data_IF_336245896286
#
_entry.id   IF_336245896286
#
_cell.length_a   1.000
_cell.length_b   1.000
_cell.length_c   1.000
_cell.angle_alpha   90.00
_cell.angle_beta   90.00
_cell.angle_gamma   90.00
#
_symmetry.space_group_name_H-M   'P 1'
#
loop_
_entity.id
_entity.type
_entity.pdbx_description
1 polymer ?
#
# COMPACT_ATOMS: atom_id res chain seq x y z
N UNK A 1 14.25 27.87 -77.10
CA UNK A 1 12.82 27.52 -75.92
C UNK A 1 13.89 26.41 -75.46
N UNK A 2 14.31 26.94 -74.21
CA UNK A 2 15.35 26.26 -73.20
C UNK A 2 14.35 26.21 -72.31
N UNK A 3 13.26 24.77 -71.85
CA UNK A 3 12.74 24.23 -70.82
C UNK A 3 13.82 23.82 -69.71
N UNK A 4 13.87 24.83 -68.17
CA UNK A 4 14.60 25.02 -66.94
C UNK A 4 13.36 23.97 -66.35
N UNK A 5 14.31 22.41 -66.08
CA UNK A 5 13.62 21.50 -64.94
C UNK A 5 13.87 21.90 -63.89
N UNK A 6 12.76 22.22 -62.64
CA UNK A 6 13.27 22.51 -61.18
C UNK A 6 13.25 21.21 -60.69
N UNK A 7 14.29 20.71 -60.02
CA UNK A 7 14.26 19.33 -59.06
C UNK A 7 14.07 19.81 -57.62
N UNK A 8 12.42 19.86 -57.66
CA UNK A 8 12.26 19.68 -55.98
C UNK A 8 12.90 18.80 -55.22
N UNK A 9 13.98 19.01 -54.08
CA UNK A 9 14.46 17.86 -53.02
C UNK A 9 13.67 18.19 -51.76
N UNK A 10 12.87 17.22 -51.82
CA UNK A 10 11.76 16.85 -50.88
C UNK A 10 13.13 16.48 -49.09
N UNK A 11 13.24 17.30 -48.74
CA UNK A 11 13.84 16.66 -47.37
C UNK A 11 13.19 15.97 -46.58
N UNK A 12 13.18 14.95 -46.49
CA UNK A 12 12.23 14.10 -45.26
C UNK A 12 12.90 14.07 -43.98
N UNK A 13 12.36 14.66 -43.33
CA UNK A 13 12.84 14.69 -41.33
C UNK A 13 12.40 13.83 -40.86
N UNK A 14 12.69 12.88 -40.87
CA UNK A 14 12.46 11.61 -40.15
C UNK A 14 12.49 11.95 -38.51
N UNK A 15 11.58 12.78 -38.27
CA UNK A 15 11.53 12.64 -36.86
C UNK A 15 11.66 11.46 -35.55
N UNK A 16 12.78 11.17 -35.29
CA UNK A 16 12.50 9.39 -34.15
C UNK A 16 11.80 10.31 -33.37
N UNK A 17 10.40 9.48 -32.74
CA UNK A 17 9.86 9.59 -32.21
C UNK A 17 10.49 8.52 -30.68
N UNK A 18 11.42 9.57 -30.04
CA UNK A 18 11.55 8.65 -28.65
C UNK A 18 10.21 8.36 -27.64
N UNK A 19 9.62 6.92 -27.82
CA UNK A 19 9.09 6.86 -26.85
C UNK A 19 10.09 6.14 -25.58
N UNK A 20 9.56 7.22 -24.40
CA UNK A 20 10.02 6.73 -23.26
C UNK A 20 9.86 5.30 -22.59
N UNK A 21 10.97 4.84 -21.87
CA UNK A 21 10.61 3.51 -21.14
C UNK A 21 9.56 3.00 -20.68
N UNK A 22 9.27 2.17 -20.69
CA UNK A 22 8.03 2.08 -19.47
C UNK A 22 8.65 1.57 -18.11
N UNK A 23 8.57 1.57 -17.12
CA UNK A 23 9.12 0.92 -16.13
C UNK A 23 7.36 0.34 -15.12
N UNK A 24 7.30 -0.89 -15.00
CA UNK A 24 5.59 -1.47 -14.44
C UNK A 24 6.31 -1.49 -12.96
N UNK A 25 5.17 -0.93 -11.77
CA UNK A 25 5.29 -0.74 -10.36
C UNK A 25 4.00 -1.47 -9.84
N UNK A 26 4.59 -2.82 -9.17
CA UNK A 26 2.90 -2.98 -8.36
C UNK A 26 3.78 -2.48 -6.76
N UNK A 27 2.33 -1.96 -6.26
CA UNK A 27 2.01 -1.48 -4.86
C UNK A 27 0.91 -1.68 -4.42
N UNK A 28 0.85 -1.05 -2.76
CA UNK A 28 -0.31 -1.69 -1.96
C UNK A 28 -1.03 -0.65 -2.60
N UNK A 29 -2.59 -0.66 -2.35
CA UNK A 29 -3.91 0.56 -2.63
C UNK A 29 -3.77 0.95 -1.14
N UNK A 30 -3.23 1.14 -0.15
CA UNK A 30 -2.56 1.75 1.12
C UNK A 30 -2.20 2.90 0.74
N UNK A 31 -0.48 2.18 -0.44
CA UNK A 31 0.30 3.13 -0.31
C UNK A 31 -0.15 4.63 -1.69
N UNK A 32 -1.30 4.05 -2.36
CA UNK A 32 -1.58 4.63 -3.45
C UNK A 32 -2.95 5.87 -2.85
N UNK A 33 -3.31 5.40 -1.83
CA UNK A 33 -4.45 5.99 -1.37
C UNK A 33 -3.66 6.99 -0.40
N UNK A 34 -2.25 6.64 0.14
CA UNK A 34 -1.62 7.93 1.00
C UNK A 34 -1.52 9.48 -0.04
N UNK A 35 -1.76 9.29 -1.38
CA UNK A 35 -1.24 10.18 -2.00
C UNK A 35 0.02 10.43 -2.44
N UNK A 36 0.93 9.69 -1.95
CA UNK A 36 2.41 9.26 -1.82
C UNK A 36 2.95 8.95 -3.35
N UNK A 37 2.48 7.96 -4.02
CA UNK A 37 2.87 7.83 -5.52
C UNK A 37 2.73 8.99 -6.12
N UNK A 38 1.26 10.01 -6.26
CA UNK A 38 1.26 11.01 -7.03
C UNK A 38 2.24 12.74 -6.91
N UNK A 39 2.90 12.57 -5.64
CA UNK A 39 3.64 13.59 -5.56
C UNK A 39 4.75 13.34 -5.83
N UNK A 40 5.22 11.42 -5.54
CA UNK A 40 7.09 11.22 -6.09
C UNK A 40 6.63 10.89 -7.96
N UNK A 41 6.20 10.54 -8.32
CA UNK A 41 5.91 9.78 -9.43
C UNK A 41 6.53 11.09 -10.80
N UNK A 42 5.88 12.18 -11.16
CA UNK A 42 6.26 13.22 -11.63
C UNK A 42 7.33 13.78 -11.56
N UNK A 43 8.40 13.34 -10.35
CA UNK A 43 9.70 14.05 -10.13
C UNK A 43 10.59 12.68 -10.81
N UNK A 44 10.04 11.48 -10.39
CA UNK A 44 10.86 10.29 -10.84
C UNK A 44 11.02 10.55 -12.68
N UNK A 45 10.11 10.55 -13.22
CA UNK A 45 9.20 10.32 -14.77
C UNK A 45 10.22 11.64 -15.15
N UNK A 46 9.83 12.52 -14.79
CA UNK A 46 10.74 14.13 -15.45
C UNK A 46 12.27 14.05 -15.14
N UNK A 47 13.24 12.67 -14.53
CA UNK A 47 14.23 13.00 -14.21
C UNK A 47 14.92 12.03 -15.15
N UNK A 48 14.51 10.98 -15.24
CA UNK A 48 15.00 9.91 -15.83
C UNK A 48 14.05 9.05 -17.60
N UNK A 49 13.47 10.68 -17.20
CA UNK A 49 12.81 10.18 -19.07
C UNK A 49 11.82 8.76 -19.40
N UNK A 50 11.50 8.46 -17.58
CA UNK A 50 11.18 6.74 -17.74
C UNK A 50 9.35 7.27 -17.04
N UNK A 51 8.58 6.43 -18.10
CA UNK A 51 7.40 6.56 -17.65
C UNK A 51 7.24 5.50 -16.63
N UNK A 52 6.08 5.53 -15.51
CA UNK A 52 6.00 4.99 -14.63
C UNK A 52 4.24 3.89 -14.63
N UNK A 53 4.52 2.99 -15.24
CA UNK A 53 2.63 2.19 -14.64
C UNK A 53 2.78 1.45 -13.67
N UNK A 54 1.64 2.49 -12.64
CA UNK A 54 1.71 1.88 -11.32
C UNK A 54 0.24 1.16 -10.92
N UNK A 55 0.39 -0.30 -10.85
CA UNK A 55 -0.44 -1.10 -10.12
C UNK A 55 -0.87 -1.48 -8.97
N UNK A 56 -1.55 -0.83 -8.27
CA UNK A 56 -2.10 -0.84 -6.85
C UNK A 56 -2.88 -1.51 -6.48
N UNK A 57 -2.73 -2.81 -5.89
CA UNK A 57 -3.54 -3.32 -5.40
C UNK A 57 -3.01 -4.40 -3.87
N UNK A 58 -3.47 -5.42 -3.54
CA UNK A 58 -3.28 -5.90 -1.91
C UNK A 58 -1.69 -6.61 -2.49
N UNK A 59 -0.80 -6.24 -1.05
CA UNK A 59 0.29 -7.02 -1.07
C UNK A 59 0.48 -8.68 -1.93
N UNK A 60 0.01 -9.23 -1.06
CA UNK A 60 -0.05 -10.88 -2.06
C UNK A 60 0.20 -10.57 -3.55
N UNK A 61 -1.15 -10.09 -3.90
CA UNK A 61 -1.06 -10.26 -5.23
C UNK A 61 -0.11 -9.36 -6.08
N UNK A 62 0.63 -7.75 -5.07
CA UNK A 62 1.88 -7.32 -5.71
C UNK A 62 3.12 -7.83 -5.67
N UNK A 63 3.15 -8.69 -5.22
CA UNK A 63 4.06 -10.20 -4.65
C UNK A 63 3.58 -10.88 -6.34
N UNK A 64 2.78 -11.29 -6.24
CA UNK A 64 2.33 -12.55 -7.39
C UNK A 64 2.61 -11.63 -8.27
N UNK A 65 2.15 -10.70 -9.00
CA UNK A 65 2.48 -9.67 -10.57
C UNK A 65 4.28 -10.17 -10.48
N UNK A 66 5.32 -9.47 -9.42
CA UNK A 66 6.43 -9.52 -9.42
C UNK A 66 6.60 -11.46 -9.83
N UNK A 67 5.76 -12.09 -8.90
CA UNK A 67 6.62 -13.66 -9.45
C UNK A 67 6.22 -14.03 -10.88
N UNK A 68 5.01 -13.33 -11.47
CA UNK A 68 4.81 -13.82 -12.71
C UNK A 68 5.72 -13.04 -13.98
N UNK A 69 6.51 -12.20 -13.36
CA UNK A 69 7.36 -10.90 -14.63
C UNK A 69 6.30 -10.04 -14.65
N UNK A 70 5.26 -10.05 -15.06
CA UNK A 70 4.02 -8.84 -15.24
C UNK A 70 4.51 -7.35 -14.60
N UNK A 71 5.44 -7.14 -13.63
CA UNK A 71 6.10 -6.26 -13.47
C UNK A 71 7.80 -5.87 -12.94
N UNK A 72 8.06 -4.88 -13.35
CA UNK A 72 9.91 -4.61 -12.74
C UNK A 72 10.62 -4.79 -11.53
N UNK A 73 9.09 -4.10 -10.74
CA UNK A 73 9.37 -3.23 -9.73
C UNK A 73 8.20 -3.19 -8.65
N UNK A 74 8.59 -4.07 -7.63
CA UNK A 74 7.64 -4.29 -6.48
C UNK A 74 8.13 -3.25 -5.41
N UNK A 75 6.80 -2.51 -4.87
CA UNK A 75 7.23 -1.37 -3.90
C UNK A 75 5.87 -1.75 -2.89
N UNK A 76 6.01 -2.20 -1.20
CA UNK A 76 5.48 -2.86 -0.17
C UNK A 76 5.77 -2.86 0.55
N UNK A 77 4.83 -3.35 1.59
CA UNK A 77 5.67 -2.79 3.39
C UNK A 77 5.07 -4.08 4.15
N UNK A 78 5.53 -5.30 3.61
CA UNK A 78 4.99 -6.51 4.37
C UNK A 78 6.64 -7.23 4.60
N UNK A 79 7.29 -7.08 5.73
CA UNK A 79 8.71 -7.08 5.63
C UNK A 79 8.93 -9.28 5.87
N UNK A 80 7.70 -9.61 6.23
CA UNK A 80 7.68 -11.30 6.22
C UNK A 80 7.90 -12.12 4.93
N UNK A 81 6.54 -11.31 4.19
CA UNK A 81 5.91 -11.76 2.94
C UNK A 81 7.30 -11.59 1.82
N UNK A 82 8.10 -10.26 1.66
CA UNK A 82 8.84 -9.60 0.65
C UNK A 82 10.05 -11.08 1.07
N UNK A 83 10.67 -11.06 2.14
CA UNK A 83 11.58 -11.79 2.38
C UNK A 83 11.27 -13.37 2.19
N UNK A 84 10.37 -13.80 1.99
CA UNK A 84 9.99 -14.99 1.06
C UNK A 84 9.90 -15.18 -0.09
N UNK A 85 9.86 -13.81 -0.35
CA UNK A 85 9.84 -13.68 -2.30
C UNK A 85 11.17 -13.63 -2.35
N UNK A 86 12.27 -12.85 -1.98
CA UNK A 86 13.36 -12.78 -1.86
C UNK A 86 14.29 -14.03 -1.99
N UNK A 87 13.86 -15.00 -0.73
CA UNK A 87 14.52 -16.12 -0.51
C UNK A 87 13.98 -17.39 -1.89
N UNK A 88 12.09 -17.08 -2.50
CA UNK A 88 12.25 -17.74 -3.62
C UNK A 88 13.34 -17.47 -4.77
N UNK A 89 14.00 -16.59 -5.01
CA UNK A 89 14.67 -15.90 -5.65
C UNK A 89 13.64 -14.85 -7.36
N UNK A 90 12.78 -14.43 -6.56
CA UNK A 90 11.75 -13.88 -7.89
C UNK A 90 12.02 -12.13 -7.31
N UNK A 91 12.29 -11.58 -6.52
CA UNK A 91 13.23 -9.87 -6.06
C UNK A 91 14.71 -10.24 -5.68
N UNK A 92 15.44 -9.58 -6.34
CA UNK A 92 16.97 -8.68 -5.82
C UNK A 92 16.48 -7.14 -5.15
N UNK A 93 17.73 -7.18 -4.98
CA UNK A 93 17.81 -5.36 -4.65
C UNK A 93 16.93 -4.84 -3.40
N UNK A 94 16.56 -5.69 -2.65
CA UNK A 94 15.92 -5.15 -1.44
C UNK A 94 16.29 -4.39 -0.96
N UNK A 95 15.37 -3.12 -0.78
CA UNK A 95 16.53 -1.78 -0.04
C UNK A 95 15.08 -1.07 0.46
N UNK A 96 15.65 -1.17 1.49
CA UNK A 96 14.52 0.13 2.50
C UNK A 96 14.50 1.39 1.72
N UNK A 97 13.19 2.28 1.87
CA UNK A 97 12.90 3.26 1.06
C UNK A 97 12.45 4.15 2.04
N UNK A 98 11.58 3.87 3.06
CA UNK A 98 10.91 4.77 4.13
C UNK A 98 10.14 3.96 4.96
N UNK A 99 9.63 4.73 5.83
CA UNK A 99 9.01 3.94 6.73
C UNK A 99 7.76 5.06 7.68
N UNK A 100 6.53 4.48 7.46
CA UNK A 100 5.19 4.63 8.37
C UNK A 100 5.14 4.14 9.71
N UNK A 101 3.51 4.36 10.20
CA UNK A 101 3.14 3.55 11.52
C UNK A 101 1.87 3.44 11.37
N UNK A 102 1.26 2.01 11.58
CA UNK A 102 -0.05 1.95 11.75
C UNK A 102 -0.60 2.31 12.81
N UNK A 103 -1.82 3.08 12.73
CA UNK A 103 -2.42 3.49 13.80
C UNK A 103 -3.97 2.76 14.01
N UNK A 104 -4.48 2.87 15.28
CA UNK A 104 -5.74 1.73 15.74
C UNK A 104 -6.47 3.30 15.69
N UNK A 105 -7.70 3.14 14.66
CA UNK A 105 -8.55 4.41 15.02
C UNK A 105 -10.21 3.83 15.79
N UNK A 106 -10.64 4.62 16.30
CA UNK A 106 -11.80 4.17 16.76
C UNK A 106 -12.79 5.69 17.02
N UNK A 107 -14.19 5.40 17.70
CA UNK A 107 -15.38 6.25 17.73
C UNK A 107 -14.38 7.36 18.85
N UNK A 108 -15.00 8.62 18.64
CA UNK A 108 -14.96 9.91 19.67
C UNK A 108 -14.92 9.34 20.99
N UNK A 109 -16.31 8.56 21.24
CA UNK A 109 -17.01 7.92 22.55
C UNK A 109 -16.07 7.24 22.91
N UNK A 110 -15.65 6.65 22.60
CA UNK A 110 -14.09 5.58 22.76
C UNK A 110 -14.64 4.31 23.61
N UNK A 111 -15.86 3.48 23.64
CA UNK A 111 -16.25 2.62 24.17
C UNK A 111 -16.00 1.89 24.70
N UNK A 112 -14.77 1.23 23.95
CA UNK A 112 -13.71 0.05 25.13
C UNK A 112 -13.14 0.70 25.58
N UNK A 113 -12.51 1.94 25.75
CA UNK A 113 -11.94 2.53 26.84
C UNK A 113 -10.53 2.91 26.73
N UNK A 114 -9.87 2.76 25.39
CA UNK A 114 -8.69 2.45 24.88
C UNK A 114 -7.58 3.61 25.14
N UNK A 115 -7.90 4.49 25.79
CA UNK A 115 -6.82 5.57 26.28
C UNK A 115 -6.22 5.12 27.69
N UNK A 116 -6.28 3.93 28.10
CA UNK A 116 -5.68 4.13 29.26
C UNK A 116 -4.93 2.69 29.19
N UNK A 117 -4.80 2.26 27.61
CA UNK A 117 -4.00 0.68 27.27
C UNK A 117 -2.57 1.39 26.52
N UNK A 118 -1.48 0.58 27.34
CA UNK A 118 -0.15 1.43 27.47
C UNK A 118 0.89 0.60 25.61
N UNK A 119 -0.34 -0.69 25.56
CA UNK A 119 0.26 -1.25 24.11
C UNK A 119 -1.05 -1.21 23.28
N UNK A 120 -1.34 -1.62 22.05
CA UNK A 120 -1.63 -1.99 21.39
C UNK A 120 -2.36 -3.53 21.46
N UNK A 121 -1.75 -4.83 21.67
CA UNK A 121 -1.56 -5.42 22.77
C UNK A 121 -3.11 -5.29 23.54
N UNK A 122 -2.74 -4.76 24.42
CA UNK A 122 -3.94 -3.75 25.69
C UNK A 122 -5.17 -3.43 25.14
N UNK A 123 -5.08 -2.61 24.16
CA UNK A 123 -5.96 -2.14 23.18
C UNK A 123 -6.93 -3.01 22.42
N UNK A 124 -6.36 -3.68 21.65
CA UNK A 124 -6.93 -5.13 21.38
C UNK A 124 -8.29 -5.43 21.96
N UNK A 125 -7.37 -6.58 22.99
CA UNK A 125 -8.02 -6.55 24.22
C UNK A 125 -9.16 -6.23 25.10
N UNK A 126 -9.12 -4.82 24.93
CA UNK A 126 -9.92 -3.98 25.32
C UNK A 126 -11.14 -4.37 24.78
N UNK A 127 -11.28 -3.73 23.11
CA UNK A 127 -11.69 -4.03 22.25
C UNK A 127 -12.93 -5.57 22.40
N UNK A 128 -12.06 -6.33 22.01
CA UNK A 128 -12.64 -7.50 22.59
C UNK A 128 -13.64 -7.79 23.62
N UNK A 129 -13.34 -7.25 24.80
CA UNK A 129 -13.63 -7.51 25.76
C UNK A 129 -15.28 -6.56 25.79
N UNK A 130 -15.30 -5.90 25.14
CA UNK A 130 -16.27 -5.09 24.80
C UNK A 130 -17.58 -4.72 24.05
N UNK A 131 -18.97 -4.66 23.78
CA UNK A 131 -19.59 -4.72 23.03
C UNK A 131 -19.22 -4.03 21.61
N UNK A 132 -17.73 -3.82 21.47
CA UNK A 132 -17.33 -2.68 20.23
C UNK A 132 -16.80 -3.31 18.98
N UNK A 133 -17.44 -2.91 18.09
CA UNK A 133 -17.63 -3.53 16.88
C UNK A 133 -15.58 -3.29 16.14
N UNK A 134 -14.89 -3.91 15.53
CA UNK A 134 -14.07 -4.32 14.89
C UNK A 134 -14.25 -4.12 13.41
N UNK A 135 -13.83 -3.47 12.46
CA UNK A 135 -13.53 -3.44 10.83
C UNK A 135 -12.19 -4.33 10.10
N UNK A 136 -12.46 -5.44 9.89
CA UNK A 136 -11.05 -5.59 9.05
C UNK A 136 -10.76 -5.28 7.96
N UNK A 137 -9.91 -5.20 7.33
CA UNK A 137 -9.43 -5.37 5.89
C UNK A 137 -9.60 -6.83 5.27
N UNK A 138 -9.30 -7.69 5.23
CA UNK A 138 -9.49 -9.48 5.37
C UNK A 138 -9.46 -9.53 3.78
N UNK A 139 -8.48 -8.60 3.38
CA UNK A 139 -8.02 -9.10 2.00
C UNK A 139 -6.75 -9.24 1.72
N UNK A 140 -6.15 -10.05 2.39
CA UNK A 140 -4.87 -10.38 2.42
C UNK A 140 -3.85 -9.32 2.16
N UNK A 141 -4.02 -8.17 2.86
CA UNK A 141 -3.14 -6.65 2.38
C UNK A 141 -1.94 -6.59 3.37
N UNK A 142 -0.99 -5.84 3.43
CA UNK A 142 0.02 -5.83 4.22
C UNK A 142 -0.58 -5.27 5.21
N UNK A 143 -1.68 -4.30 5.57
CA UNK A 143 -2.47 -4.10 6.44
C UNK A 143 -3.15 -5.02 6.96
N UNK A 144 -3.86 -5.95 6.65
CA UNK A 144 -4.46 -7.56 7.22
C UNK A 144 -3.60 -8.35 7.95
N UNK A 145 -2.51 -8.01 7.39
CA UNK A 145 -1.33 -9.08 7.48
C UNK A 145 -1.05 -8.76 8.85
N UNK A 146 -0.83 -7.05 9.55
CA UNK A 146 -0.42 -6.46 9.83
C UNK A 146 -1.35 -6.85 11.34
N UNK A 147 -2.30 -6.57 10.96
CA UNK A 147 -3.89 -7.08 11.78
C UNK A 147 -3.72 -8.04 12.28
N UNK A 148 -3.83 -8.93 11.74
CA UNK A 148 -3.39 -10.62 11.96
C UNK A 148 -2.28 -10.96 13.57
N UNK A 149 -1.17 -10.35 12.65
CA UNK A 149 -0.03 -10.40 13.69
C UNK A 149 -0.14 -10.03 15.04
N UNK A 150 -0.63 -8.07 14.96
CA UNK A 150 -0.99 -7.76 16.36
C UNK A 150 -2.16 -8.44 17.05
N UNK A 151 -3.13 -9.20 16.27
CA UNK A 151 -3.90 -10.25 17.00
C UNK A 151 -3.78 -10.94 18.11
N UNK A 152 -2.41 -12.32 17.11
CA UNK A 152 -1.90 -13.18 17.23
C UNK A 152 -1.01 -13.05 18.83
N UNK A 153 -0.13 -11.34 18.46
CA UNK A 153 0.25 -10.92 19.83
C UNK A 153 -0.82 -11.24 21.18
N UNK A 154 -1.57 -10.40 20.83
CA UNK A 154 -2.79 -10.06 21.86
C UNK A 154 -3.13 -11.53 22.46
N UNK A 155 -2.98 -12.64 21.75
CA UNK A 155 -3.28 -14.09 22.17
C UNK A 155 -4.60 -14.73 21.83
N UNK A 156 -5.15 -13.52 21.04
CA UNK A 156 -6.35 -13.50 20.10
C UNK A 156 -6.92 -13.91 19.53
N UNK A 157 -8.01 -14.76 18.91
CA UNK A 157 -8.01 -15.15 17.51
C UNK A 157 -9.90 -14.37 17.42
N UNK A 158 -9.70 -13.39 16.41
CA UNK A 158 -10.86 -13.12 16.67
C UNK A 158 -12.16 -13.44 15.44
N UNK A 159 -13.08 -13.17 15.94
CA UNK A 159 -13.95 -14.49 16.00
C UNK A 159 -15.41 -13.57 16.23
N UNK A 160 -16.67 -13.93 15.45
CA UNK A 160 -17.91 -13.32 15.93
C UNK A 160 -18.64 -12.71 15.66
N UNK A 161 -19.63 -11.44 15.83
CA UNK A 161 -20.59 -10.36 15.60
C UNK A 161 -19.50 -8.98 16.08
N UNK A 162 -18.26 -8.93 16.56
CA UNK A 162 -17.83 -8.40 16.75
C UNK A 162 -16.99 -7.30 16.08
N UNK A 163 -16.07 -8.54 15.09
CA UNK A 163 -15.46 -8.55 14.06
C UNK A 163 -15.44 -9.15 12.67
N UNK A 164 -15.79 -7.85 12.12
CA UNK A 164 -16.25 -7.59 10.64
C UNK A 164 -15.22 -7.74 9.68
N UNK A 165 -14.74 -8.64 8.46
CA UNK A 165 -13.96 -8.61 7.84
C UNK A 165 -14.62 -8.36 6.61
N UNK A 166 -14.11 -6.98 5.79
CA UNK A 166 -15.07 -6.74 4.49
C UNK A 166 -14.25 -6.97 3.49
N UNK A 167 -13.07 -7.41 3.45
CA UNK A 167 -12.81 -8.05 1.91
C UNK A 167 -12.67 -6.60 0.97
N UNK A 168 -12.10 -5.58 1.38
CA UNK A 168 -12.28 -3.81 0.49
C UNK A 168 -10.88 -3.43 0.79
N UNK A 169 -10.43 -2.45 0.25
CA UNK A 169 -9.35 -1.69 -0.12
C UNK A 169 -9.37 -0.55 1.68
N UNK A 170 -8.70 0.06 1.44
CA UNK A 170 -8.35 0.95 2.80
C UNK A 170 -9.42 2.41 2.77
N UNK A 171 -9.45 2.30 1.86
CA UNK A 171 -10.53 3.65 1.94
C UNK A 171 -11.58 3.36 2.33
N UNK A 172 -12.24 2.32 1.80
CA UNK A 172 -13.67 1.57 1.56
C UNK A 172 -13.50 1.60 3.21
N UNK A 173 -12.82 0.48 3.97
CA UNK A 173 -12.71 -0.01 5.12
C UNK A 173 -12.91 1.23 6.17
N UNK A 174 -12.14 2.36 5.87
CA UNK A 174 -12.33 3.76 6.54
C UNK A 174 -13.47 4.22 6.57
N UNK A 175 -14.10 4.19 6.05
CA UNK A 175 -15.94 4.70 5.60
C UNK A 175 -16.70 3.42 6.39
N UNK A 176 -16.53 2.55 5.85
CA UNK A 176 -17.15 1.72 6.98
C UNK A 176 -17.49 1.78 8.09
N UNK A 177 -15.67 1.70 8.59
CA UNK A 177 -15.68 1.77 10.06
C UNK A 177 -16.10 2.89 10.61
N UNK A 178 -16.65 4.26 9.95
CA UNK A 178 -16.89 5.35 10.09
C UNK A 178 -18.32 5.46 10.21
N UNK A 179 -19.16 4.90 9.19
CA UNK A 179 -20.28 4.65 9.38
C UNK A 179 -21.02 3.82 10.60
N UNK A 180 -20.11 2.86 10.97
CA UNK A 180 -20.53 1.95 12.48
C UNK A 180 -20.02 2.48 13.23
N UNK A 181 -19.07 3.22 13.33
CA UNK A 181 -18.62 4.08 14.70
C UNK A 181 -17.92 3.03 15.67
N UNK A 182 -16.96 2.01 14.26
CA UNK A 182 -16.07 1.12 14.52
C UNK A 182 -14.61 1.51 14.73
N UNK A 183 -14.44 0.50 15.23
CA UNK A 183 -12.53 0.19 15.00
C UNK A 183 -12.07 -0.16 14.40
N UNK A 184 -10.35 0.38 13.77
CA UNK A 184 -10.51 -0.37 12.87
C UNK A 184 -8.22 0.08 12.60
N UNK A 185 -8.01 -0.93 12.32
CA UNK A 185 -6.20 -0.76 11.96
C UNK A 185 -6.14 -0.24 10.76
N UNK A 186 -5.11 0.99 10.79
CA UNK A 186 -4.63 1.59 9.22
C UNK A 186 -3.63 2.48 9.68
N UNK A 187 -2.78 2.41 7.91
CA UNK A 187 -1.48 3.19 8.27
C UNK A 187 -1.70 4.79 8.50
N UNK A 188 -0.78 5.29 8.88
CA UNK A 188 -1.15 7.00 9.25
C UNK A 188 -1.13 7.75 7.91
N UNK A 189 -0.48 7.39 6.74
CA UNK A 189 -0.73 8.28 5.62
C UNK A 189 -1.64 8.09 4.92
N UNK A 190 -2.41 6.90 5.28
CA UNK A 190 -3.56 6.73 4.22
C UNK A 190 -4.84 7.12 5.22
N UNK A 191 -4.77 7.01 6.78
CA UNK A 191 -5.61 8.32 7.67
C UNK A 191 -5.69 9.76 7.80
N UNK A 192 -4.50 10.09 7.49
CA UNK A 192 -3.99 11.93 7.07
C UNK A 192 -4.88 11.83 5.60
N UNK A 193 -4.47 11.62 4.47
CA UNK A 193 -5.29 11.66 3.84
C UNK A 193 -7.00 11.26 3.96
N UNK A 194 -7.70 10.67 4.76
CA UNK A 194 -9.23 10.66 4.53
C UNK A 194 -9.57 11.32 6.20
N UNK A 195 -8.92 11.50 6.62
CA UNK A 195 -8.92 12.30 8.07
C UNK A 195 -9.98 13.67 8.65
N UNK A 196 -9.91 14.44 7.47
CA UNK A 196 -11.19 15.94 7.15
C UNK A 196 -12.24 15.17 6.97
N UNK A 197 -12.72 13.80 6.47
CA UNK A 197 -13.96 13.13 6.03
C UNK A 197 -14.11 11.96 6.88
N UNK A 198 -13.63 11.77 8.23
CA UNK A 198 -14.26 11.00 8.95
C UNK A 198 -13.81 11.59 10.00
N UNK A 199 -15.29 10.78 10.86
CA UNK A 199 -15.28 11.27 12.74
C UNK A 199 -14.52 10.22 13.48
N UNK A 200 -13.89 8.99 13.04
CA UNK A 200 -12.54 8.71 13.68
C UNK A 200 -11.51 9.07 14.54
N UNK A 201 -10.93 8.90 15.25
CA UNK A 201 -10.01 9.67 15.27
C UNK A 201 -9.11 8.70 15.94
N UNK A 202 -7.56 8.86 15.64
CA UNK A 202 -6.57 7.78 16.79
C UNK A 202 -6.96 7.99 18.26
N UNK A 203 -6.82 6.59 18.24
CA UNK A 203 -6.58 6.11 19.77
C UNK A 203 -5.93 5.24 20.78
N UNK A 204 -5.10 4.47 19.62
CA UNK A 204 -3.82 4.18 19.93
C UNK A 204 -2.54 4.53 18.67
N UNK A 205 -1.32 4.56 19.12
CA UNK A 205 -0.38 5.02 18.43
C UNK A 205 0.79 4.70 18.96
N UNK A 206 2.02 4.96 18.21
CA UNK A 206 3.15 4.74 19.30
C UNK A 206 4.00 3.68 19.12
N UNK A 207 3.44 2.48 19.49
CA UNK A 207 3.82 0.73 19.90
C UNK A 207 4.89 0.52 18.80
N UNK A 208 5.71 -0.12 19.43
CA UNK A 208 6.75 -0.85 18.23
C UNK A 208 6.24 -1.41 17.04
N UNK A 209 5.10 -1.98 18.09
CA UNK A 209 4.82 -3.24 17.48
C UNK A 209 4.07 -3.07 15.85
N UNK A 210 3.83 -1.42 16.03
CA UNK A 210 3.09 -0.81 14.67
C UNK A 210 3.86 -0.34 13.90
N UNK A 211 5.14 -0.10 13.93
CA UNK A 211 6.33 -0.27 12.78
C UNK A 211 5.44 -0.58 11.59
N UNK A 212 5.82 0.03 10.20
CA UNK A 212 5.63 -0.07 8.98
C UNK A 212 7.16 0.25 8.17
N UNK A 213 7.69 -0.57 7.95
CA UNK A 213 8.68 0.16 6.91
C UNK A 213 8.57 -0.11 5.68
N UNK A 214 8.34 0.46 4.73
CA UNK A 214 8.63 0.15 3.42
C UNK A 214 10.00 -0.32 2.13
N UNK A 215 9.85 -0.76 1.47
CA UNK A 215 11.10 -1.58 0.91
C UNK A 215 10.67 -2.04 -0.96
N UNK A 216 11.41 -1.26 -1.75
CA UNK A 216 11.63 -1.37 -3.02
C UNK A 216 12.42 -2.46 -3.65
N UNK A 217 11.72 -3.40 -4.46
CA UNK A 217 12.73 -4.67 -4.88
C UNK A 217 12.50 -4.79 -6.68
N UNK A 218 13.59 -5.27 -7.40
CA UNK A 218 13.86 -5.24 -8.33
C UNK A 218 13.15 -6.67 -8.77
N UNK A 219 12.74 -6.97 -9.70
CA UNK A 219 12.28 -7.98 -10.68
C UNK A 219 13.43 -9.20 -10.62
N UNK A 220 13.42 -10.43 -10.43
CA UNK A 220 14.69 -11.20 -10.45
C UNK A 220 15.05 -11.19 -12.46
N UNK A 221 15.49 -11.08 -13.18
CA UNK A 221 15.33 -11.17 -15.09
C UNK A 221 15.86 -12.57 -15.19
N UNK A 222 16.40 -13.54 -14.41
CA UNK A 222 16.51 -14.29 -14.62
C UNK A 222 15.21 -15.81 -14.15
N UNK A 223 14.65 -15.30 -13.67
CA UNK A 223 13.78 -16.09 -13.81
C UNK A 223 12.51 -15.88 -14.73
N UNK A 224 12.50 -15.12 -15.68
CA UNK A 224 11.79 -14.50 -16.38
C UNK A 224 12.32 -14.39 -17.61
N UNK A 225 12.28 -15.27 -18.63
CA UNK A 225 13.17 -15.19 -19.82
C UNK A 225 12.08 -15.58 -20.74
#
# INVERSE_FOLDING_TARGET
MKKALCFSLLYFVCFTAYSADILRLSTTTSTENSGLLKALNPLFENTYNIRLDVIAVGTGKALRLGENGDVDVVFVHAPAAELKFIKAGYGIDRKAVMHNDFVLLGPKPNPANINSAQTIQEALKQIQQTPATFISRGDDSGTHKKEISLWQQAKIKPSGSWYLSVGQGMGAVLKIADEKQAYTLTDRGTYITFKDKLDLIIVNEGDKSLFNPYHIMAINPAKHK
#
